data_IF_802214887534
#
_entry.id   IF_802214887534
#
_cell.length_a   1.000
_cell.length_b   1.000
_cell.length_c   1.000
_cell.angle_alpha   90.00
_cell.angle_beta   90.00
_cell.angle_gamma   90.00
#
_symmetry.space_group_name_H-M   'P 1'
#
loop_
_entity.id
_entity.type
_entity.pdbx_description
1 polymer ?
#
# COMPACT_ATOMS: atom_id res chain seq x y z
N UNK A 1 73.28 -18.73 63.47
CA UNK A 1 71.84 -19.29 63.20
C UNK A 1 70.41 -18.67 63.02
N UNK A 2 70.14 -18.91 61.55
CA UNK A 2 68.38 -18.74 61.35
C UNK A 2 67.28 -17.57 62.04
N UNK A 3 67.79 -16.25 61.17
CA UNK A 3 66.76 -16.42 59.70
C UNK A 3 65.04 -16.19 59.68
N UNK A 4 64.49 -15.57 59.10
CA UNK A 4 63.33 -15.11 58.58
C UNK A 4 62.03 -15.15 59.18
N UNK A 5 61.56 -14.26 59.04
CA UNK A 5 60.24 -13.38 59.47
C UNK A 5 58.94 -14.27 58.52
N UNK A 6 57.60 -14.39 59.14
CA UNK A 6 56.98 -14.89 58.49
C UNK A 6 55.48 -13.81 58.87
N UNK A 7 55.21 -12.70 58.23
CA UNK A 7 53.96 -12.33 57.98
C UNK A 7 53.07 -13.55 57.67
N UNK A 8 51.64 -14.13 58.17
CA UNK A 8 50.66 -14.43 58.15
C UNK A 8 49.45 -13.83 57.77
N UNK A 9 49.20 -13.55 56.80
CA UNK A 9 48.39 -12.28 56.64
C UNK A 9 47.13 -12.78 56.78
N UNK A 10 46.20 -11.29 57.42
CA UNK A 10 44.45 -11.82 57.43
C UNK A 10 43.86 -11.36 56.10
N UNK A 11 43.14 -12.87 55.99
CA UNK A 11 42.35 -13.09 55.10
C UNK A 11 41.36 -12.22 54.75
N UNK A 12 41.86 -10.84 54.12
CA UNK A 12 40.79 -9.86 53.62
C UNK A 12 39.60 -10.75 53.11
N UNK A 13 38.22 -10.23 53.70
CA UNK A 13 37.42 -10.27 52.58
C UNK A 13 37.08 -10.21 51.36
N UNK A 14 37.48 -10.71 50.35
CA UNK A 14 36.26 -10.95 49.04
C UNK A 14 35.10 -11.45 49.36
N UNK A 15 34.19 -10.57 49.36
CA UNK A 15 32.49 -11.28 49.04
C UNK A 15 32.82 -11.06 47.75
N UNK A 16 32.30 -12.30 46.90
CA UNK A 16 32.35 -12.48 45.84
C UNK A 16 30.99 -11.74 45.50
N UNK A 17 31.58 -10.57 45.02
CA UNK A 17 30.71 -9.68 43.96
C UNK A 17 30.07 -10.91 43.10
N UNK A 18 29.17 -11.11 42.73
CA UNK A 18 28.53 -11.94 41.55
C UNK A 18 28.49 -10.80 40.46
N UNK A 19 29.32 -10.38 39.62
CA UNK A 19 29.64 -9.41 38.71
C UNK A 19 28.29 -9.79 37.69
N UNK A 20 26.99 -9.27 37.80
CA UNK A 20 25.79 -9.65 37.20
C UNK A 20 26.50 -9.62 35.26
N UNK A 21 26.71 -10.93 35.57
CA UNK A 21 26.73 -11.32 33.75
C UNK A 21 26.33 -10.39 32.88
N UNK A 22 26.86 -9.23 32.28
CA UNK A 22 26.50 -8.29 31.59
C UNK A 22 26.57 -9.72 30.08
N UNK A 23 25.16 -9.45 29.83
CA UNK A 23 25.06 -10.63 28.48
C UNK A 23 26.20 -10.05 27.74
N UNK A 24 26.44 -11.01 27.01
CA UNK A 24 27.82 -10.98 26.26
C UNK A 24 27.34 -10.23 24.91
N UNK A 25 28.08 -9.64 24.12
CA UNK A 25 27.69 -8.53 23.20
C UNK A 25 26.67 -9.36 22.06
N UNK A 26 27.19 -10.50 21.59
CA UNK A 26 26.46 -11.62 21.11
C UNK A 26 25.07 -12.23 21.49
N UNK A 27 24.64 -12.29 22.72
CA UNK A 27 23.38 -12.63 23.49
C UNK A 27 22.66 -11.25 23.64
N UNK A 28 23.04 -10.36 23.53
CA UNK A 28 22.40 -8.97 23.41
C UNK A 28 21.91 -8.36 21.67
N UNK A 29 23.01 -9.09 21.07
CA UNK A 29 22.43 -8.98 18.95
C UNK A 29 21.25 -10.42 18.36
N UNK A 30 21.27 -11.15 19.25
CA UNK A 30 20.64 -12.56 19.52
C UNK A 30 19.39 -12.19 19.66
N UNK A 31 19.34 -11.44 20.84
CA UNK A 31 18.08 -10.94 20.86
C UNK A 31 17.25 -10.15 20.69
N UNK A 32 17.97 -8.99 20.10
CA UNK A 32 17.19 -7.95 19.37
C UNK A 32 17.30 -8.63 18.02
N UNK A 33 17.80 -9.48 17.41
CA UNK A 33 17.45 -10.34 16.08
C UNK A 33 16.40 -10.70 16.39
N UNK A 34 16.28 -11.48 17.28
CA UNK A 34 14.45 -12.26 17.37
C UNK A 34 13.72 -11.12 17.78
N UNK A 35 13.34 -9.94 18.33
CA UNK A 35 12.69 -8.54 18.40
C UNK A 35 12.50 -8.08 16.92
N UNK A 36 13.40 -7.63 16.18
CA UNK A 36 13.54 -7.35 14.89
C UNK A 36 12.65 -8.44 13.91
N UNK A 37 12.44 -10.05 13.79
CA UNK A 37 11.94 -10.67 13.75
C UNK A 37 10.37 -10.59 13.49
N UNK A 38 10.31 -10.96 15.21
CA UNK A 38 8.82 -10.96 15.60
C UNK A 38 8.11 -9.16 15.53
N UNK A 39 9.42 -8.35 15.31
CA UNK A 39 8.59 -6.94 14.89
C UNK A 39 7.61 -6.78 13.48
N UNK A 40 8.90 -7.50 12.82
CA UNK A 40 8.55 -8.01 10.91
C UNK A 40 7.19 -8.45 11.11
N UNK A 41 7.19 -9.86 11.76
CA UNK A 41 6.20 -10.69 11.27
C UNK A 41 4.76 -10.28 11.84
N UNK A 42 5.02 -9.46 13.13
CA UNK A 42 3.85 -8.45 13.28
C UNK A 42 2.85 -7.28 12.34
N UNK A 43 4.41 -6.60 11.81
CA UNK A 43 3.75 -5.80 10.41
C UNK A 43 3.43 -6.75 9.53
N UNK A 44 3.78 -7.58 8.92
CA UNK A 44 3.29 -8.36 7.81
C UNK A 44 2.23 -8.83 8.15
N UNK A 45 1.84 -9.13 9.36
CA UNK A 45 0.61 -9.79 9.83
C UNK A 45 -0.38 -8.68 9.99
N UNK A 46 -0.30 -7.57 9.84
CA UNK A 46 -1.15 -6.43 10.20
C UNK A 46 -1.43 -5.65 8.58
N UNK A 47 -0.17 -5.76 7.88
CA UNK A 47 -0.92 -5.23 6.63
C UNK A 47 -1.53 -6.56 5.57
N UNK A 48 -1.81 -7.49 6.12
CA UNK A 48 -2.56 -8.38 5.60
C UNK A 48 -3.76 -8.03 6.03
N UNK A 49 -3.95 -8.24 7.27
CA UNK A 49 -5.29 -8.41 7.58
C UNK A 49 -5.80 -6.58 7.28
N UNK A 50 -5.00 -5.82 7.25
CA UNK A 50 -5.93 -4.01 6.79
C UNK A 50 -5.82 -4.94 5.42
N UNK A 51 -5.44 -4.96 4.51
CA UNK A 51 -5.63 -5.12 3.18
C UNK A 51 -7.35 -6.40 2.90
N UNK A 52 -7.12 -7.14 3.92
CA UNK A 52 -8.55 -7.86 3.65
C UNK A 52 -9.64 -7.02 4.06
N UNK A 53 -9.12 -6.16 5.34
CA UNK A 53 -10.69 -5.17 5.59
C UNK A 53 -10.89 -4.13 4.54
N UNK A 54 -10.15 -3.82 3.88
CA UNK A 54 -9.98 -2.91 3.02
C UNK A 54 -10.64 -3.49 1.80
N UNK A 55 -10.78 -4.73 1.75
CA UNK A 55 -11.68 -5.57 0.05
C UNK A 55 -12.73 -5.71 0.83
N UNK A 56 -12.67 -6.16 2.29
CA UNK A 56 -14.22 -6.80 2.77
C UNK A 56 -14.97 -5.22 2.82
N UNK A 57 -14.57 -4.48 2.96
CA UNK A 57 -15.47 -3.01 3.30
C UNK A 57 -15.86 -2.56 2.00
N UNK A 58 -15.13 -2.59 0.72
CA UNK A 58 -15.08 -2.36 -0.71
C UNK A 58 -17.08 -3.40 -1.29
N UNK A 59 -16.18 -4.96 -0.91
CA UNK A 59 -17.68 -5.69 -1.15
C UNK A 59 -18.87 -5.73 -0.76
N UNK A 60 -18.33 -5.31 0.79
CA UNK A 60 -20.09 -4.68 1.92
C UNK A 60 -20.51 -3.62 1.02
N UNK A 61 -19.99 -2.21 0.57
CA UNK A 61 -20.69 -1.32 0.07
C UNK A 61 -20.91 -1.53 -1.33
N UNK A 62 -20.24 -2.67 -2.24
CA UNK A 62 -20.31 -3.23 -3.74
C UNK A 62 -21.58 -3.86 -3.52
N UNK A 63 -21.93 -4.91 -2.33
CA UNK A 63 -23.25 -5.38 -2.10
C UNK A 63 -24.36 -4.27 -1.62
N UNK A 64 -24.27 -3.26 -1.22
CA UNK A 64 -25.40 -2.46 -0.94
C UNK A 64 -25.38 -1.57 -1.94
N UNK A 65 -24.84 -1.05 -2.93
CA UNK A 65 -25.46 -0.61 -4.32
C UNK A 65 -25.55 -1.59 -5.03
N UNK A 66 -24.75 -2.89 -5.10
CA UNK A 66 -25.66 -3.92 -6.18
C UNK A 66 -27.40 -3.76 -6.19
N UNK A 67 -27.91 -3.58 -4.88
CA UNK A 67 -29.59 -3.16 -5.24
C UNK A 67 -30.14 -2.28 -6.55
N UNK A 68 -29.23 -1.42 -6.57
CA UNK A 68 -29.62 -0.43 -7.78
C UNK A 68 -30.19 -0.90 -8.83
N UNK A 69 -30.59 -0.37 -9.81
CA UNK A 69 -30.86 -0.63 -11.33
C UNK A 69 -29.39 -0.77 -12.34
N UNK A 70 -29.09 -1.26 -13.09
CA UNK A 70 -28.17 -1.15 -14.15
C UNK A 70 -28.04 0.53 -14.83
N UNK A 71 -29.25 1.02 -14.86
CA UNK A 71 -29.36 2.62 -15.52
C UNK A 71 -29.13 3.14 -14.68
N UNK A 72 -29.69 2.98 -13.73
CA UNK A 72 -28.94 4.30 -12.30
C UNK A 72 -27.59 3.92 -11.97
N UNK A 73 -26.51 2.66 -11.61
CA UNK A 73 -25.31 2.71 -11.79
C UNK A 73 -24.61 3.24 -12.80
N UNK A 74 -25.01 3.07 -14.46
CA UNK A 74 -24.32 3.80 -15.04
C UNK A 74 -24.31 5.59 -15.40
N UNK A 75 -25.72 5.96 -14.69
CA UNK A 75 -26.19 7.38 -14.14
C UNK A 75 -24.98 7.97 -12.86
N UNK A 76 -24.98 7.50 -12.03
CA UNK A 76 -24.10 7.49 -10.78
C UNK A 76 -22.49 7.71 -11.42
N UNK A 77 -22.11 6.47 -12.04
CA UNK A 77 -20.53 7.00 -12.57
C UNK A 77 -20.58 8.27 -13.56
N UNK A 78 -21.52 8.10 -14.29
CA UNK A 78 -21.70 9.34 -15.27
C UNK A 78 -21.56 11.17 -14.64
N UNK A 79 -22.46 10.65 -13.60
CA UNK A 79 -22.72 12.03 -12.84
C UNK A 79 -21.28 12.13 -12.02
N UNK A 80 -20.47 11.79 -12.05
CA UNK A 80 -19.47 11.82 -11.01
C UNK A 80 -17.82 11.65 -12.08
N UNK A 81 -18.21 11.54 -13.99
CA UNK A 81 -17.57 12.25 -14.64
C UNK A 81 -16.87 10.88 -15.24
N UNK A 82 -17.00 10.12 -15.21
CA UNK A 82 -16.46 8.57 -15.97
C UNK A 82 -17.00 8.58 -17.15
N UNK A 83 -16.41 8.82 -18.18
CA UNK A 83 -16.15 8.45 -19.74
C UNK A 83 -16.96 7.07 -20.07
N UNK A 84 -17.32 7.08 -20.76
CA UNK A 84 -17.95 5.41 -21.03
C UNK A 84 -17.20 4.95 -21.67
N UNK A 85 -16.08 4.78 -22.18
CA UNK A 85 -14.81 4.25 -22.54
C UNK A 85 -13.95 3.58 -21.40
N UNK A 86 -14.10 4.31 -19.98
CA UNK A 86 -13.58 3.80 -18.98
C UNK A 86 -14.51 2.88 -18.49
N UNK A 87 -15.45 3.36 -18.47
CA UNK A 87 -16.57 2.39 -17.48
C UNK A 87 -16.84 1.03 -18.26
N UNK A 88 -16.68 1.08 -19.74
CA UNK A 88 -16.87 -0.15 -20.99
C UNK A 88 -15.41 -1.18 -20.35
N UNK A 89 -14.10 -0.49 -19.60
CA UNK A 89 -13.10 -0.85 -19.72
C UNK A 89 -12.25 -1.57 -18.25
N UNK A 90 -12.96 -0.73 -17.54
CA UNK A 90 -13.22 -1.30 -16.28
C UNK A 90 -14.25 -2.49 -15.82
N UNK A 91 -15.42 -2.15 -16.67
CA UNK A 91 -16.24 -3.74 -16.83
C UNK A 91 -15.99 -4.53 -17.49
N UNK A 92 -14.93 -4.61 -17.80
CA UNK A 92 -14.33 -5.28 -18.90
C UNK A 92 -15.44 -6.05 -20.18
N UNK A 93 -16.01 -4.85 -20.58
CA UNK A 93 -17.71 -4.92 -21.71
C UNK A 93 -17.47 -4.32 -22.87
N UNK A 94 -17.73 -4.31 -23.90
CA UNK A 94 -17.89 -3.53 -25.06
C UNK A 94 -18.49 -1.90 -24.73
N UNK A 95 -18.10 -1.08 -25.67
CA UNK A 95 -18.62 -0.02 -25.47
C UNK A 95 -20.23 -0.18 -25.72
N UNK A 96 -20.26 -0.86 -27.10
CA UNK A 96 -21.66 -1.10 -27.32
C UNK A 96 -23.07 -1.59 -26.62
N UNK A 97 -21.81 -2.24 -25.34
CA UNK A 97 -23.00 -3.02 -24.26
C UNK A 97 -23.23 -1.93 -23.48
N UNK A 98 -22.49 -1.08 -23.03
CA UNK A 98 -22.96 0.24 -22.48
C UNK A 98 -23.80 1.02 -22.69
N UNK A 99 -23.72 1.25 -24.20
CA UNK A 99 -24.98 1.87 -24.86
C UNK A 99 -26.22 1.28 -24.74
N UNK A 100 -26.17 -0.09 -25.03
CA UNK A 100 -27.66 -1.17 -25.04
C UNK A 100 -27.85 -0.78 -23.77
N UNK A 101 -27.44 -0.90 -23.02
CA UNK A 101 -27.92 -0.65 -21.12
C UNK A 101 -28.83 0.55 -21.20
N UNK A 102 -27.70 1.80 -21.25
CA UNK A 102 -28.27 2.89 -21.06
C UNK A 102 -29.37 3.57 -22.26
N UNK A 103 -29.96 2.29 -22.84
CA UNK A 103 -31.47 2.56 -23.78
C UNK A 103 -32.26 1.49 -23.24
N UNK A 104 -32.13 1.13 -22.12
CA UNK A 104 -32.92 0.19 -21.20
C UNK A 104 -33.07 -1.68 -21.42
N UNK A 105 -31.44 -1.87 -22.03
CA UNK A 105 -31.88 -2.90 -22.65
C UNK A 105 -31.15 -4.11 -20.96
N UNK A 106 -31.47 -5.18 -21.10
CA UNK A 106 -31.42 -5.98 -20.05
C UNK A 106 -29.55 -6.21 -20.26
N UNK A 107 -29.52 -6.26 -18.76
CA UNK A 107 -27.97 -6.54 -18.07
C UNK A 107 -28.20 -8.13 -17.41
N UNK A 108 -26.91 -8.48 -17.05
CA UNK A 108 -26.95 -9.76 -16.49
C UNK A 108 -26.75 -8.99 -15.14
N UNK A 109 -26.78 -9.57 -14.19
CA UNK A 109 -26.19 -9.92 -13.23
C UNK A 109 -25.30 -9.82 -12.67
N UNK A 110 -24.04 -10.27 -12.90
CA UNK A 110 -23.00 -9.91 -13.33
C UNK A 110 -22.49 -8.61 -13.84
N UNK A 111 -22.80 -8.30 -14.95
CA UNK A 111 -22.05 -7.25 -15.86
C UNK A 111 -22.58 -6.16 -14.52
N UNK A 112 -24.16 -6.12 -13.32
CA UNK A 112 -24.37 -5.34 -12.95
C UNK A 112 -23.83 -5.35 -11.56
N UNK A 113 -22.79 -6.09 -11.18
CA UNK A 113 -22.04 -6.46 -10.26
C UNK A 113 -20.84 -5.77 -10.23
N UNK A 114 -19.97 -5.60 -11.35
CA UNK A 114 -18.97 -5.24 -12.00
C UNK A 114 -18.90 -3.73 -12.05
N UNK A 115 -20.63 -2.79 -12.16
CA UNK A 115 -20.86 -1.85 -12.81
C UNK A 115 -20.96 -1.37 -11.21
N UNK A 116 -21.31 -1.99 -10.27
CA UNK A 116 -21.48 -2.03 -8.64
C UNK A 116 -20.46 -1.61 -7.79
N UNK A 117 -19.31 -2.75 -8.24
CA UNK A 117 -18.06 -2.21 -8.27
C UNK A 117 -17.22 -0.69 -8.20
N UNK A 118 -17.57 -0.17 -9.36
CA UNK A 118 -17.14 1.09 -9.78
C UNK A 118 -17.78 2.04 -8.83
N UNK A 119 -19.11 2.10 -8.60
CA UNK A 119 -20.13 2.74 -7.51
C UNK A 119 -19.49 3.06 -6.58
N UNK A 120 -19.11 1.20 -5.79
CA UNK A 120 -18.57 1.21 -4.48
C UNK A 120 -17.30 1.86 -4.43
N UNK A 121 -16.62 1.80 -5.44
CA UNK A 121 -14.79 3.08 -5.32
C UNK A 121 -15.50 4.35 -5.23
N UNK A 122 -16.40 4.91 -5.51
CA UNK A 122 -16.70 6.10 -5.80
C UNK A 122 -17.34 6.76 -4.45
N UNK A 123 -18.18 5.55 -3.51
CA UNK A 123 -18.44 5.59 -2.32
C UNK A 123 -17.79 5.51 -1.10
N UNK A 124 -16.73 5.10 -1.42
CA UNK A 124 -15.19 5.03 -0.38
C UNK A 124 -14.73 6.15 -0.58
N UNK A 125 -14.30 6.73 -1.94
CA UNK A 125 -13.55 8.14 -2.47
C UNK A 125 -14.03 9.16 -1.59
N UNK A 126 -15.71 9.10 -1.80
CA UNK A 126 -16.52 9.87 -1.03
C UNK A 126 -16.23 9.68 0.95
N UNK A 127 -16.29 8.83 1.10
CA UNK A 127 -15.77 8.58 2.19
C UNK A 127 -14.12 9.35 2.57
N UNK A 128 -13.35 9.02 2.05
CA UNK A 128 -12.25 9.84 1.98
C UNK A 128 -12.16 11.21 1.42
N UNK A 129 -13.04 11.86 1.44
CA UNK A 129 -13.34 13.64 1.38
C UNK A 129 -12.80 13.59 0.02
N UNK A 130 -12.28 12.85 -1.03
CA UNK A 130 -12.17 12.95 -3.09
C UNK A 130 -13.21 13.64 -2.97
N UNK A 131 -13.59 14.93 -3.71
CA UNK A 131 -14.35 15.65 -4.03
C UNK A 131 -14.66 15.16 -5.58
N UNK A 132 -13.36 15.33 -6.44
CA UNK A 132 -13.28 15.19 -7.65
C UNK A 132 -13.09 13.82 -8.07
N UNK A 133 -13.46 12.33 -7.83
CA UNK A 133 -13.17 11.14 -7.83
C UNK A 133 -12.49 10.22 -8.93
N UNK A 134 -13.49 11.04 -9.85
CA UNK A 134 -12.35 10.57 -11.19
C UNK A 134 -10.80 11.52 -12.33
N UNK A 135 -11.43 12.67 -11.32
CA UNK A 135 -10.02 13.08 -11.59
C UNK A 135 -8.65 12.83 -10.77
N UNK A 136 -8.96 12.69 -9.47
CA UNK A 136 -8.27 11.90 -9.11
C UNK A 136 -7.63 10.22 -9.29
N UNK A 137 -8.53 9.59 -9.52
CA UNK A 137 -8.62 8.65 -9.92
C UNK A 137 -7.02 8.62 -11.36
N UNK A 138 -7.64 9.53 -12.69
CA UNK A 138 -6.48 10.04 -13.56
C UNK A 138 -4.99 10.60 -12.95
N UNK A 139 -5.52 10.84 -11.93
CA UNK A 139 -3.91 11.69 -11.44
C UNK A 139 -3.06 10.22 -11.15
N UNK A 140 -1.73 10.64 -11.64
CA UNK A 140 -0.54 9.71 -11.14
C UNK A 140 -0.03 9.55 -9.83
N UNK A 141 0.19 8.06 -9.42
CA UNK A 141 0.34 7.70 -8.07
C UNK A 141 1.24 9.01 -7.40
N UNK A 142 2.24 8.92 -7.98
CA UNK A 142 3.41 10.00 -7.54
C UNK A 142 3.51 10.76 -9.34
N UNK A 143 3.96 12.50 -8.65
CA UNK A 143 4.85 13.26 -10.17
C UNK A 143 5.95 12.73 -10.76
N UNK A 144 6.13 12.69 -12.04
CA UNK A 144 6.64 11.80 -12.91
C UNK A 144 6.84 10.23 -13.15
N UNK A 145 5.77 9.44 -12.96
CA UNK A 145 5.71 8.26 -13.22
C UNK A 145 4.00 8.70 -14.28
N UNK A 146 3.91 7.69 -14.98
CA UNK A 146 3.15 7.74 -16.06
C UNK A 146 1.88 6.85 -15.60
N UNK A 147 1.95 5.84 -14.33
CA UNK A 147 0.99 4.79 -14.07
C UNK A 147 -0.06 6.13 -12.94
N UNK A 148 -1.17 5.80 -13.21
CA UNK A 148 -2.51 6.66 -12.38
C UNK A 148 -2.53 5.44 -11.94
N UNK A 149 -3.83 5.81 -10.77
CA UNK A 149 -4.75 4.80 -9.61
C UNK A 149 -5.90 4.30 -10.53
N UNK A 150 -6.23 4.76 -12.12
CA UNK A 150 -7.14 4.31 -12.32
C UNK A 150 -6.49 2.72 -13.21
N UNK A 151 -5.03 3.40 -13.78
CA UNK A 151 -4.72 1.86 -14.10
C UNK A 151 -4.74 1.11 -12.84
N UNK A 152 -4.30 1.06 -11.56
CA UNK A 152 -4.65 -0.17 -10.59
C UNK A 152 -5.87 -0.27 -11.12
N UNK A 153 -6.71 0.11 -11.68
CA UNK A 153 -8.28 -0.38 -11.01
C UNK A 153 -8.55 -1.66 -12.55
N UNK A 154 -8.05 -0.80 -13.75
CA UNK A 154 -8.02 -1.35 -14.82
C UNK A 154 -7.20 -2.78 -15.09
N UNK A 155 -6.34 -3.34 -14.01
CA UNK A 155 -5.70 -4.42 -13.69
C UNK A 155 -6.09 -5.74 -12.46
N UNK A 156 -7.00 -4.48 -11.94
CA UNK A 156 -8.04 -5.45 -11.03
C UNK A 156 -7.40 -5.27 -9.76
N UNK A 157 -6.17 -4.46 -9.94
CA UNK A 157 -5.26 -4.02 -8.44
C UNK A 157 -6.22 -3.06 -7.94
N UNK A 158 -7.27 -3.13 -7.34
CA UNK A 158 -8.28 -2.63 -6.13
C UNK A 158 -8.02 -3.20 -4.66
N UNK A 159 -7.01 -3.66 -4.47
CA UNK A 159 -6.23 -3.74 -3.06
C UNK A 159 -5.00 -2.54 -3.02
N UNK A 160 -4.87 -2.17 -3.92
CA UNK A 160 -3.42 -1.16 -3.97
C UNK A 160 -4.07 0.07 -4.43
N UNK A 161 -5.07 0.47 -5.05
CA UNK A 161 -6.06 1.54 -4.82
C UNK A 161 -6.33 2.33 -3.24
N UNK A 162 -6.84 1.44 -2.96
CA UNK A 162 -7.45 1.46 -1.80
C UNK A 162 -6.13 1.25 -0.34
N UNK A 163 -5.08 1.03 -0.62
CA UNK A 163 -3.84 1.30 0.11
C UNK A 163 -3.62 2.48 0.11
N UNK A 164 -3.22 2.80 -1.37
CA UNK A 164 -2.87 3.97 -1.44
C UNK A 164 -3.86 5.43 -0.86
N UNK A 165 -5.50 5.09 -0.78
CA UNK A 165 -5.90 6.64 -0.04
C UNK A 165 -5.53 6.55 1.48
N UNK A 166 -4.77 5.89 2.02
CA UNK A 166 -4.42 6.14 3.52
C UNK A 166 -2.99 6.65 3.44
N UNK A 167 -2.88 7.64 4.27
CA UNK A 167 -1.86 8.95 4.27
C UNK A 167 -0.81 8.46 6.07
N UNK A 168 -1.37 7.43 6.52
CA UNK A 168 -1.60 7.24 7.77
C UNK A 168 0.14 6.36 7.89
N UNK A 169 0.67 6.42 9.04
CA UNK A 169 2.25 5.69 9.70
C UNK A 169 1.65 4.09 9.61
N UNK A 170 0.68 3.30 9.43
CA UNK A 170 0.70 1.78 8.15
C UNK A 170 0.09 2.08 7.35
N UNK A 171 -0.30 2.77 6.42
CA UNK A 171 0.03 3.00 5.26
C UNK A 171 0.99 2.80 4.14
N UNK A 172 0.36 1.53 2.91
CA UNK A 172 1.49 1.04 2.27
C UNK A 172 2.17 2.98 1.65
N UNK A 173 3.91 2.63 1.50
CA UNK A 173 4.02 4.01 0.55
C UNK A 173 3.98 3.45 -1.13
N UNK A 174 3.21 4.76 -1.49
CA UNK A 174 3.47 4.85 -2.97
C UNK A 174 4.24 4.49 -3.80
N UNK A 175 5.66 4.10 -3.07
CA UNK A 175 6.94 3.45 -3.86
C UNK A 175 6.60 1.94 -3.65
N UNK A 176 5.83 1.28 -2.42
CA UNK A 176 5.74 0.17 -1.99
C UNK A 176 4.61 -0.62 -3.45
N UNK A 177 3.56 0.78 -3.33
CA UNK A 177 2.69 0.44 -4.12
C UNK A 177 2.97 0.17 -5.56
N UNK A 178 3.55 0.84 -6.11
CA UNK A 178 4.18 0.78 -7.37
C UNK A 178 5.39 -0.44 -7.86
N UNK A 179 5.98 -1.08 -6.14
CA UNK A 179 6.75 -2.13 -6.64
C UNK A 179 6.28 -3.19 -6.70
N UNK A 180 4.99 -3.00 -5.84
CA UNK A 180 4.22 -4.82 -6.02
C UNK A 180 2.80 -4.60 -7.21
N UNK A 181 3.11 -3.45 -8.05
CA UNK A 181 2.29 -3.19 -8.91
C UNK A 181 2.74 -3.34 -10.12
N UNK A 182 4.03 -3.10 -10.42
CA UNK A 182 5.63 -3.46 -11.54
C UNK A 182 6.34 -3.41 -10.96
N UNK A 183 7.48 -4.74 -10.78
CA UNK A 183 8.54 -4.32 -9.89
C UNK A 183 9.57 -3.44 -11.23
N UNK A 184 9.45 -3.29 -12.08
CA UNK A 184 10.01 -2.88 -13.43
C UNK A 184 9.72 -0.64 -13.53
N UNK A 185 8.93 -0.59 -12.91
CA UNK A 185 8.56 0.54 -12.85
C UNK A 185 8.86 1.04 -12.95
N UNK A 186 10.37 1.51 -12.51
CA UNK A 186 11.50 2.63 -12.34
C UNK A 186 12.18 2.88 -14.12
N UNK A 187 11.94 1.57 -14.57
CA UNK A 187 12.00 1.45 -15.88
C UNK A 187 11.52 1.77 -17.00
N UNK A 188 10.29 1.93 -16.82
CA UNK A 188 8.67 1.36 -18.22
C UNK A 188 7.99 2.20 -17.69
N UNK A 189 8.19 3.32 -16.84
CA UNK A 189 7.10 4.55 -16.86
C UNK A 189 7.39 5.61 -15.66
N UNK A 190 8.53 5.60 -15.66
CA UNK A 190 9.46 6.84 -15.27
C UNK A 190 9.51 8.23 -16.89
N UNK A 191 8.72 9.07 -16.60
CA UNK A 191 8.73 10.44 -17.44
C UNK A 191 10.35 10.38 -18.09
N UNK A 192 10.18 9.98 -19.15
CA UNK A 192 11.65 10.34 -19.90
C UNK A 192 12.31 11.79 -19.70
N UNK A 193 11.34 12.58 -19.21
CA UNK A 193 11.98 14.14 -18.90
C UNK A 193 12.86 14.17 -18.04
N UNK A 194 13.06 13.59 -16.68
CA UNK A 194 14.04 13.34 -15.52
C UNK A 194 15.15 12.36 -15.67
N UNK A 195 16.23 12.32 -15.24
CA UNK A 195 17.07 11.18 -14.81
C UNK A 195 17.77 11.58 -13.49
N UNK A 196 18.13 10.43 -12.75
CA UNK A 196 18.61 9.97 -11.64
C UNK A 196 20.18 10.18 -11.63
N UNK A 197 20.62 11.14 -10.64
CA UNK A 197 22.08 11.35 -10.73
C UNK A 197 22.87 10.95 -9.61
N UNK A 198 23.56 10.80 -8.70
CA UNK A 198 24.16 10.78 -7.49
C UNK A 198 24.89 12.50 -7.44
N UNK A 199 23.78 12.83 -6.17
CA UNK A 199 24.69 14.06 -5.58
C UNK A 199 25.95 14.06 -4.84
N UNK A 200 26.51 15.09 -4.93
CA UNK A 200 27.73 15.91 -4.18
C UNK A 200 28.10 14.32 -3.25
N UNK A 201 26.70 14.63 -2.20
CA UNK A 201 26.55 13.92 -0.78
C UNK A 201 26.39 12.39 -0.60
N UNK A 202 26.26 11.92 -1.74
CA UNK A 202 26.15 10.66 -2.11
C UNK A 202 24.64 10.11 -2.35
N UNK A 203 23.59 10.83 -2.03
CA UNK A 203 22.48 10.44 -1.94
C UNK A 203 21.93 11.06 -3.79
N UNK A 204 20.89 9.61 -4.34
CA UNK A 204 20.01 9.63 -5.23
C UNK A 204 19.12 10.81 -5.55
N UNK A 205 19.67 11.45 -6.32
CA UNK A 205 18.33 12.78 -6.94
C UNK A 205 18.34 12.48 -8.12
N UNK A 206 16.84 13.90 -8.16
CA UNK A 206 16.62 13.51 -9.98
C UNK A 206 16.96 15.02 -10.44
N UNK A 207 17.34 15.42 -11.79
CA UNK A 207 17.11 16.35 -12.31
C UNK A 207 16.36 16.17 -13.56
N UNK A 208 15.59 17.38 -14.27
CA UNK A 208 15.18 17.05 -15.85
C UNK A 208 16.39 16.87 -16.67
N UNK A 209 16.24 15.93 -17.95
CA UNK A 209 17.24 15.45 -19.01
C UNK A 209 17.15 16.51 -19.80
N UNK A 210 18.14 17.00 -20.20
CA UNK A 210 18.93 18.62 -21.09
C UNK A 210 18.80 17.97 -22.18
#
# INVERSE_FOLDING_TARGET
MRNVATQSGQLNTFRANRIERTKSSAERLDEAHVYHQHVSELHSDSALARRERLIEELEDRQNQVSAKSGVELLRLLSDAGFAWSDVARLAQVSIPAIQKWRRGAGMTGQNRFKLAKLVAILDVLDFHFIQEPVSWLEMPLRQGIAITRMDLMLHDRYDLLLESLNDDDGAKSVTSVLDEFNSSWRDLFVDAHFETFIASDGVASTRPKS
#
